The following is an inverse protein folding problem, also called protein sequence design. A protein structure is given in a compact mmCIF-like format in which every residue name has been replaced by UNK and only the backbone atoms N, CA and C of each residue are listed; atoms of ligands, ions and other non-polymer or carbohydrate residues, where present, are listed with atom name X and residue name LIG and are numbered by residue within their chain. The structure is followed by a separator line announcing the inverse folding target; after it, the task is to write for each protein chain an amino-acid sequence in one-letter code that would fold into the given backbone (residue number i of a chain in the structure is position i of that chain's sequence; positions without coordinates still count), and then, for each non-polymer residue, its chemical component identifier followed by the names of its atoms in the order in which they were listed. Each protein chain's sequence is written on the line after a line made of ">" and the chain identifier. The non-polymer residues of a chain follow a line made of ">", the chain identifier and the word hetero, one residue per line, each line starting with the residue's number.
data_IF_061374629254
#
_entry.id   IF_061374629254
#
_cell.length_a   1.000
_cell.length_b   1.000
_cell.length_c   1.000
_cell.angle_alpha   90.00
_cell.angle_beta   90.00
_cell.angle_gamma   90.00
#
_symmetry.space_group_name_H-M   'P 1'
#
loop_
_entity.id
_entity.type
_entity.pdbx_description
1 polymer ?
#
# COMPACT_ATOMS: atom_id res chain seq x y z
N UNK A 1 7.92 2.04 12.16
CA UNK A 1 6.47 2.46 12.86
C UNK A 1 5.50 1.51 11.21
N UNK A 2 4.21 1.75 12.41
CA UNK A 2 2.90 0.84 12.18
C UNK A 2 2.06 1.60 11.06
N UNK A 3 2.60 1.92 9.59
CA UNK A 3 1.47 2.48 8.67
C UNK A 3 0.31 1.70 7.97
N UNK A 4 -0.56 2.66 8.03
CA UNK A 4 -2.07 2.27 7.46
C UNK A 4 -1.71 3.28 6.02
N UNK A 5 -2.20 2.80 4.88
CA UNK A 5 -2.23 3.84 3.69
C UNK A 5 -3.40 3.07 3.37
N UNK A 6 -4.22 4.40 2.78
CA UNK A 6 -5.64 4.26 2.25
C UNK A 6 -5.76 4.28 0.79
N UNK A 7 -5.47 3.75 -0.37
CA UNK A 7 -5.33 4.19 -1.74
C UNK A 7 -4.23 3.87 -2.04
N UNK A 8 -4.03 2.99 -3.24
CA UNK A 8 -2.70 3.23 -3.93
C UNK A 8 -2.42 3.45 -5.58
N UNK A 9 -3.23 5.05 -5.08
CA UNK A 9 -2.96 5.59 -6.63
C UNK A 9 -1.59 5.97 -6.53
N UNK A 10 -1.53 7.27 -7.46
CA UNK A 10 -0.26 8.02 -7.93
C UNK A 10 0.39 8.02 -6.08
N UNK A 11 0.02 8.73 -5.56
CA UNK A 11 0.40 9.32 -4.21
C UNK A 11 0.61 8.47 -3.81
N UNK A 12 0.06 7.19 -3.31
CA UNK A 12 -0.52 6.59 -1.92
C UNK A 12 0.64 5.30 -2.70
N UNK A 13 0.95 4.96 -3.78
CA UNK A 13 1.93 4.05 -4.02
C UNK A 13 3.51 4.77 -3.85
N UNK A 14 3.80 6.03 -4.22
CA UNK A 14 5.10 6.59 -3.75
C UNK A 14 5.23 6.42 -2.99
N UNK A 15 4.09 6.85 -1.53
CA UNK A 15 4.66 7.02 -0.25
C UNK A 15 4.54 6.06 0.45
N UNK A 16 3.80 4.49 -0.16
CA UNK A 16 4.47 3.24 0.12
C UNK A 16 5.57 2.51 0.09
N UNK A 17 5.88 3.21 -1.30
CA UNK A 17 7.65 2.57 -1.47
C UNK A 17 8.50 3.28 -0.48
N UNK A 18 8.14 4.92 -0.52
CA UNK A 18 9.35 5.50 0.88
C UNK A 18 8.82 5.11 2.45
N UNK A 19 7.86 4.76 2.47
CA UNK A 19 7.95 4.21 3.62
C UNK A 19 8.32 2.98 4.10
N UNK A 20 8.46 1.81 2.92
CA UNK A 20 8.76 0.39 3.42
C UNK A 20 10.68 0.97 3.14
N UNK A 21 10.67 1.85 2.55
CA UNK A 21 12.25 2.00 2.26
C UNK A 21 13.14 2.61 3.46
N UNK A 22 12.19 3.26 4.64
CA UNK A 22 12.67 3.82 5.70
C UNK A 22 12.39 2.98 6.99
N UNK A 23 11.75 1.51 6.50
CA UNK A 23 12.24 0.78 7.73
C UNK A 23 11.02 0.44 8.05
N UNK A 24 9.49 0.96 8.12
CA UNK A 24 8.15 1.39 8.56
C UNK A 24 7.56 -0.25 7.72
N UNK A 25 6.62 -1.02 9.28
CA UNK A 25 5.30 -1.68 8.71
C UNK A 25 4.42 -1.65 8.02
N UNK A 26 4.18 -1.18 6.35
CA UNK A 26 3.06 -0.87 5.90
C UNK A 26 1.98 -1.71 5.50
N UNK A 27 0.68 -1.09 5.87
CA UNK A 27 -0.59 -1.90 4.99
C UNK A 27 -1.28 -1.25 4.34
N UNK A 28 -1.30 -1.30 3.09
CA UNK A 28 -2.31 -1.01 2.44
C UNK A 28 -3.58 -1.22 2.06
N UNK A 29 -4.41 -0.25 2.00
CA UNK A 29 -5.94 -0.69 1.61
C UNK A 29 -6.08 0.61 0.28
N UNK A 30 -6.92 -0.79 -0.62
CA UNK A 30 -6.76 -0.52 -1.84
C UNK A 30 -7.97 -0.92 -2.88
N UNK A 31 -8.84 0.08 -2.75
CA UNK A 31 -9.96 -0.98 -3.47
C UNK A 31 -10.26 -1.22 -5.22
N UNK A 32 -8.93 -0.76 -6.51
CA UNK A 32 -8.87 -1.71 -7.34
C UNK A 32 -7.86 -2.84 -7.29
N UNK A 33 -8.81 -3.62 -7.76
CA UNK A 33 -8.11 -4.84 -7.80
C UNK A 33 -6.39 -5.26 -8.69
N UNK A 34 -6.75 -4.74 -9.71
CA UNK A 34 -5.43 -4.38 -9.96
C UNK A 34 -4.08 -3.44 -9.54
N UNK A 35 -4.36 -2.30 -9.09
CA UNK A 35 -3.59 -2.10 -8.12
C UNK A 35 -2.92 -2.21 -6.83
N UNK A 36 -3.98 -2.80 -6.37
CA UNK A 36 -3.86 -3.92 -5.23
C UNK A 36 -3.07 -5.28 -5.16
N UNK A 37 -2.96 -5.19 -6.75
CA UNK A 37 -2.41 -6.53 -7.12
C UNK A 37 -0.87 -6.22 -7.29
N UNK A 38 -0.70 -5.45 -7.98
CA UNK A 38 0.55 -4.65 -8.41
C UNK A 38 1.37 -4.04 -7.35
N UNK A 39 0.56 -3.09 -6.25
CA UNK A 39 1.57 -3.18 -4.40
C UNK A 39 2.43 -4.30 -4.26
N UNK A 40 1.10 -5.42 -4.36
CA UNK A 40 1.24 -6.55 -3.58
C UNK A 40 2.56 -7.67 -4.26
N UNK A 41 2.72 -7.24 -5.64
CA UNK A 41 3.79 -7.65 -6.28
C UNK A 41 5.29 -7.14 -5.94
N UNK A 42 4.95 -5.90 -6.13
CA UNK A 42 6.21 -5.48 -6.48
C UNK A 42 6.55 -4.31 -4.18
N UNK A 43 6.18 -4.44 -3.80
CA UNK A 43 6.35 -4.50 -2.30
C UNK A 43 6.34 -5.57 -1.03
N UNK A 44 7.19 -5.29 -0.45
CA UNK A 44 6.68 -6.22 0.61
C UNK A 44 6.46 -5.36 1.76
N UNK A 45 4.75 -5.49 1.69
CA UNK A 45 3.35 -4.99 2.14
C UNK A 45 2.59 -5.79 2.60
N UNK A 46 1.46 -5.70 3.65
CA UNK A 46 0.33 -6.41 3.44
C UNK A 46 -0.73 -5.18 3.18
N UNK A 47 -1.29 -5.90 1.81
CA UNK A 47 -2.34 -5.49 1.02
C UNK A 47 -3.43 -6.13 1.50
N UNK A 48 -4.69 -5.05 1.22
CA UNK A 48 -6.22 -5.84 1.81
C UNK A 48 -6.90 -4.85 0.47
N UNK A 49 -7.12 -5.85 -0.14
CA UNK A 49 -8.36 -5.02 -1.65
C UNK A 49 -9.37 -5.52 -1.28
N UNK A 50 -9.83 -3.88 -0.58
CA UNK A 50 -11.55 -3.43 -0.51
C UNK A 50 -11.83 -2.26 0.27
N UNK A 51 -12.96 -1.68 0.43
CA UNK A 51 -13.08 -0.45 0.46
C UNK A 51 -12.77 0.04 1.92
N UNK A 52 -12.10 1.36 2.41
CA UNK A 52 -11.69 1.79 3.35
C UNK A 52 -12.38 2.93 4.07
N UNK A 53 -13.60 2.80 3.63
CA UNK A 53 -14.81 3.70 4.08
C UNK A 53 -15.91 2.75 4.84
#
# INVERSE_FOLDING_TARGET
>A
MYLIIVGAGDIGGQLTEIAIEAGNEVVVIERDSARADMIASDHDCLVINDDAT
#
